data_IF_511542975664
#
_entry.id   IF_511542975664
#
_cell.length_a   1.000
_cell.length_b   1.000
_cell.length_c   1.000
_cell.angle_alpha   90.00
_cell.angle_beta   90.00
_cell.angle_gamma   90.00
#
_symmetry.space_group_name_H-M   'P 1'
#
loop_
_entity.id
_entity.type
_entity.pdbx_description
1 polymer ?
#
# COMPACT_ATOMS: atom_id res chain seq x y z
N UNK A 1 19.46 -11.05 4.87
CA UNK A 1 19.23 -10.20 5.11
C UNK A 1 17.98 -9.64 5.02
N UNK A 2 17.62 -10.39 6.38
CA UNK A 2 15.73 -10.26 6.75
C UNK A 2 15.93 -8.40 7.01
N UNK A 3 15.14 -7.81 5.41
CA UNK A 3 14.95 -6.41 5.96
C UNK A 3 13.63 -6.49 6.55
N UNK A 4 13.82 -6.21 7.67
CA UNK A 4 12.74 -6.09 9.32
C UNK A 4 12.16 -4.67 9.16
N UNK A 5 10.95 -4.19 7.62
CA UNK A 5 10.78 -2.99 7.34
C UNK A 5 9.63 -2.58 8.62
N UNK A 6 9.40 -1.99 9.33
CA UNK A 6 8.36 -1.76 10.36
C UNK A 6 7.11 -2.04 10.04
N UNK A 7 6.44 -2.68 10.37
CA UNK A 7 4.73 -2.16 9.87
C UNK A 7 3.81 -1.00 9.78
N UNK A 8 4.82 0.27 10.38
CA UNK A 8 4.59 1.81 10.16
C UNK A 8 5.24 2.02 9.60
N UNK A 9 5.83 1.35 8.81
CA UNK A 9 6.57 1.87 7.26
C UNK A 9 6.04 1.10 6.22
N UNK A 10 5.52 0.24 6.29
CA UNK A 10 4.26 -0.39 5.22
C UNK A 10 2.67 0.15 5.45
N UNK A 11 2.62 0.65 6.36
CA UNK A 11 1.20 1.43 6.39
C UNK A 11 1.32 2.76 5.65
N UNK A 12 2.26 3.48 5.78
CA UNK A 12 3.28 4.88 5.03
C UNK A 12 2.81 4.17 3.46
N UNK A 13 3.43 3.13 3.02
CA UNK A 13 3.27 2.76 1.30
C UNK A 13 2.50 3.13 0.67
N UNK A 14 1.12 2.85 1.62
CA UNK A 14 -0.50 2.52 1.23
C UNK A 14 -0.92 4.34 0.48
N UNK A 15 -0.26 5.14 1.29
CA UNK A 15 -0.29 6.30 1.43
C UNK A 15 0.58 6.57 -0.04
N UNK A 16 1.57 6.70 0.29
CA UNK A 16 2.99 7.06 -0.49
C UNK A 16 3.00 6.70 -2.27
N UNK A 17 2.23 5.42 -2.16
CA UNK A 17 1.99 5.00 -3.52
C UNK A 17 1.00 5.97 -4.29
N UNK A 18 -0.03 6.38 -4.29
CA UNK A 18 -1.27 6.84 -4.69
C UNK A 18 -0.76 8.27 -4.99
N UNK A 19 0.21 9.20 -3.88
CA UNK A 19 0.49 10.09 -3.70
C UNK A 19 1.81 10.39 -5.07
N UNK A 20 2.32 9.32 -4.53
CA UNK A 20 3.49 9.32 -6.07
C UNK A 20 3.27 9.11 -7.46
N UNK A 21 1.83 8.64 -7.57
CA UNK A 21 1.25 8.41 -9.32
C UNK A 21 0.83 9.50 -9.45
N UNK A 22 0.03 10.73 -8.60
CA UNK A 22 -0.58 11.61 -8.49
C UNK A 22 0.52 13.12 -9.14
N UNK A 23 1.66 12.93 -8.04
CA UNK A 23 2.74 13.78 -8.21
C UNK A 23 3.18 13.38 -9.47
N UNK A 24 3.74 12.02 -10.15
CA UNK A 24 4.58 11.68 -11.98
C UNK A 24 3.02 12.19 -12.87
N UNK A 25 1.96 11.82 -12.29
CA UNK A 25 0.97 12.02 -13.41
C UNK A 25 0.29 13.78 -13.49
N UNK A 26 0.90 14.13 -12.17
CA UNK A 26 0.07 15.69 -12.58
C UNK A 26 0.85 16.58 -12.70
N UNK A 27 2.70 16.47 -12.18
CA UNK A 27 3.41 17.02 -13.00
C UNK A 27 4.05 16.95 -14.55
N UNK A 28 4.44 15.61 -14.69
CA UNK A 28 5.17 14.88 -15.66
C UNK A 28 3.89 14.71 -17.12
N UNK A 29 2.95 13.88 -16.52
CA UNK A 29 1.93 13.13 -17.30
C UNK A 29 1.31 13.93 -18.56
N UNK A 30 1.98 15.32 -18.89
CA UNK A 30 1.71 15.63 -19.85
C UNK A 30 2.43 15.30 -20.78
N UNK A 31 3.62 15.37 -20.86
CA UNK A 31 4.89 14.66 -21.82
C UNK A 31 4.83 13.06 -21.91
N UNK A 32 3.79 12.29 -21.33
CA UNK A 32 3.74 10.70 -21.19
C UNK A 32 2.89 10.08 -22.34
N UNK A 33 3.01 9.68 -22.88
CA UNK A 33 1.96 8.83 -23.90
C UNK A 33 0.94 8.52 -22.56
N UNK A 34 -0.56 8.11 -23.15
CA UNK A 34 -1.58 8.25 -22.43
C UNK A 34 -1.75 7.04 -22.03
N UNK A 35 -1.23 5.74 -22.60
CA UNK A 35 -1.07 4.64 -21.61
C UNK A 35 -0.54 4.20 -20.11
N UNK A 36 1.16 5.32 -20.60
CA UNK A 36 1.52 5.23 -19.08
C UNK A 36 1.19 6.32 -18.11
N UNK A 37 0.47 7.48 -18.33
CA UNK A 37 -0.20 8.24 -17.46
C UNK A 37 -1.84 7.50 -16.95
N UNK A 38 -2.26 6.41 -17.71
CA UNK A 38 -3.36 5.53 -17.35
C UNK A 38 -2.54 4.41 -15.75
N UNK A 39 -1.54 3.66 -16.85
CA UNK A 39 -0.64 2.39 -15.80
C UNK A 39 -0.56 2.95 -14.44
N UNK A 40 -0.01 4.72 -14.49
CA UNK A 40 0.80 4.92 -13.10
C UNK A 40 -0.52 5.25 -12.00
N UNK A 41 -1.48 6.05 -12.71
CA UNK A 41 -2.57 6.12 -12.14
C UNK A 41 -3.46 5.19 -11.41
N UNK A 42 -3.44 4.08 -12.17
CA UNK A 42 -4.56 3.04 -11.88
C UNK A 42 -3.13 2.23 -10.68
N UNK A 43 -2.48 1.59 -11.49
CA UNK A 43 -1.27 1.25 -10.86
C UNK A 43 -1.14 1.16 -9.55
N UNK A 44 -0.67 2.53 -9.11
CA UNK A 44 -0.01 2.74 -7.77
C UNK A 44 -1.03 2.75 -6.72
N UNK A 45 -2.71 2.97 -7.19
CA UNK A 45 -3.93 2.92 -6.74
C UNK A 45 -4.31 1.18 -6.12
N UNK A 46 -3.81 0.50 -7.51
CA UNK A 46 -4.12 -1.04 -6.95
C UNK A 46 -2.86 -1.40 -5.99
N UNK A 47 -1.21 -1.37 -6.25
CA UNK A 47 -0.74 -1.45 -5.06
C UNK A 47 -0.66 -1.04 -3.91
N UNK A 48 -1.65 -0.02 -3.37
CA UNK A 48 -1.49 0.35 -2.11
C UNK A 48 -2.84 -0.14 -1.66
N UNK A 49 -3.72 -0.71 -2.69
CA UNK A 49 -5.02 -2.17 -2.19
C UNK A 49 -4.44 -3.33 -1.62
N UNK A 50 -3.92 -3.73 -2.72
CA UNK A 50 -2.63 -5.01 -2.28
C UNK A 50 -2.27 -5.03 -1.11
N UNK A 51 -1.30 -4.16 -0.56
CA UNK A 51 -0.84 -3.80 0.71
C UNK A 51 -1.61 -3.82 1.71
N UNK A 52 -2.85 -2.61 1.71
CA UNK A 52 -3.92 -2.85 2.17
C UNK A 52 -4.26 -3.88 2.75
N UNK A 53 -5.02 -4.91 2.07
CA UNK A 53 -5.40 -5.88 2.23
C UNK A 53 -4.45 -6.98 3.02
N UNK A 54 -3.61 -7.17 2.59
CA UNK A 54 -2.09 -7.91 3.40
C UNK A 54 -1.93 -7.32 4.52
N UNK A 55 -2.33 -5.85 4.76
CA UNK A 55 -1.66 -5.45 6.24
C UNK A 55 -3.64 -5.76 7.20
N UNK A 56 -4.31 -5.83 6.29
CA UNK A 56 -5.56 -6.19 6.91
C UNK A 56 -5.61 -7.68 7.47
N UNK A 57 -5.52 -8.37 6.47
CA UNK A 57 -5.15 -10.02 6.78
C UNK A 57 -4.26 -10.33 8.45
N UNK A 58 -3.29 -9.64 8.00
CA UNK A 58 -2.11 -9.97 9.11
C UNK A 58 -2.40 -9.15 10.58
N UNK A 59 -3.50 -8.21 10.67
CA UNK A 59 -3.60 -7.32 11.67
C UNK A 59 -5.32 -8.73 12.16
N UNK A 60 -5.84 -8.91 11.12
CA UNK A 60 -7.27 -9.71 11.60
C UNK A 60 -6.64 -10.88 12.44
N UNK A 61 -5.28 -11.99 11.63
CA UNK A 61 -5.01 -12.89 12.84
C UNK A 61 -4.78 -12.61 14.24
N UNK A 62 -3.58 -11.50 14.02
CA UNK A 62 -3.18 -10.85 15.56
C UNK A 62 -4.23 -10.69 16.45
N UNK A 63 -5.31 -9.96 15.91
CA UNK A 63 -6.33 -9.70 16.85
C UNK A 63 -7.16 -11.26 17.14
N UNK A 64 -7.39 -12.38 16.65
CA UNK A 64 -7.77 -12.98 16.72
C UNK A 64 -6.93 -14.11 17.76
N UNK A 65 -5.89 -14.48 17.66
CA UNK A 65 -4.14 -14.90 19.13
C UNK A 65 -5.00 -14.01 20.34
N UNK A 66 -4.71 -12.38 19.97
CA UNK A 66 -5.04 -11.76 21.12
C UNK A 66 -6.58 -12.28 22.45
N UNK A 67 -7.53 -12.30 21.37
CA UNK A 67 -8.67 -12.51 22.32
C UNK A 67 -8.68 -14.02 22.74
N UNK A 68 -7.98 -14.95 21.71
CA UNK A 68 -7.76 -16.32 22.66
C UNK A 68 -7.26 -16.57 23.70
N UNK A 69 -6.11 -15.61 23.46
CA UNK A 69 -4.99 -15.38 24.83
C UNK A 69 -5.59 -14.92 26.31
N UNK A 70 -6.91 -14.20 26.38
CA UNK A 70 -7.31 -13.28 27.35
C UNK A 70 -8.65 -14.37 27.63
N UNK A 71 -9.04 -15.40 27.09
CA UNK A 71 -9.83 -16.44 27.31
C UNK A 71 -9.65 -17.27 28.23
N UNK A 72 -7.74 -17.45 28.48
CA UNK A 72 -7.47 -18.71 28.86
C UNK A 72 -6.58 -18.06 30.33
#
# INVERSE_FOLDING_TARGET
MQLEVPQQSLLLLIILFPLGGAIINGLIGRYMPKGLVTVVGVGTVAVSFALAVASFIELYGLRHEAEQATLT
#
